data_IF_129307187119
#
_entry.id   IF_129307187119
#
_cell.length_a   1.000
_cell.length_b   1.000
_cell.length_c   1.000
_cell.angle_alpha   90.00
_cell.angle_beta   90.00
_cell.angle_gamma   90.00
#
_symmetry.space_group_name_H-M   'P 1'
#
loop_
_entity.id
_entity.type
_entity.pdbx_description
1 polymer ?
#
# COMPACT_ATOMS: atom_id res chain seq x y z
N UNK A 1 -27.22 7.00 -4.99
CA UNK A 1 -26.28 6.58 -6.00
C UNK A 1 -24.71 6.66 -6.12
N UNK A 2 -24.35 7.97 -5.04
CA UNK A 2 -23.53 8.86 -4.74
C UNK A 2 -22.38 7.69 -3.93
N UNK A 3 -22.92 7.00 -2.85
CA UNK A 3 -22.27 6.38 -1.89
C UNK A 3 -21.19 5.30 -2.16
N UNK A 4 -21.53 4.44 -3.54
CA UNK A 4 -20.56 3.53 -4.55
C UNK A 4 -19.69 4.22 -5.00
N UNK A 5 -19.52 5.18 -5.59
CA UNK A 5 -18.32 6.10 -6.25
C UNK A 5 -17.43 6.57 -5.24
N UNK A 6 -17.76 6.96 -4.15
CA UNK A 6 -17.29 7.45 -2.66
C UNK A 6 -16.81 6.52 -1.60
N UNK A 7 -17.26 5.29 -2.01
CA UNK A 7 -16.78 4.03 -1.37
C UNK A 7 -15.45 3.57 -2.52
N UNK A 8 -15.30 3.61 -3.74
CA UNK A 8 -14.58 2.81 -4.24
C UNK A 8 -12.97 3.85 -4.93
N UNK A 9 -13.75 4.90 -4.17
CA UNK A 9 -12.52 6.22 -3.99
C UNK A 9 -11.92 6.30 -2.72
N UNK A 10 -12.29 5.88 -1.54
CA UNK A 10 -11.42 5.62 -0.41
C UNK A 10 -10.92 4.54 -0.18
N UNK A 11 -11.18 2.98 -0.86
CA UNK A 11 -10.93 2.30 -1.55
C UNK A 11 -9.62 1.79 -2.23
N UNK A 12 -10.02 2.73 -3.11
CA UNK A 12 -8.46 2.90 -4.32
C UNK A 12 -7.04 4.07 -3.29
N UNK A 13 -7.74 5.11 -2.51
CA UNK A 13 -6.78 6.01 -1.44
C UNK A 13 -6.23 4.96 0.01
N UNK A 14 -6.82 4.20 -0.20
CA UNK A 14 -6.59 2.93 1.20
C UNK A 14 -5.29 2.12 0.57
N UNK A 15 -6.00 1.78 -0.37
CA UNK A 15 -4.90 1.01 -1.53
C UNK A 15 -3.89 1.94 -1.87
N UNK A 16 -3.64 2.90 -2.29
CA UNK A 16 -2.59 3.82 -2.52
C UNK A 16 -1.82 3.84 -1.54
N UNK A 17 -2.68 4.36 -0.05
CA UNK A 17 -1.70 5.01 0.69
C UNK A 17 -0.59 3.25 1.69
N UNK A 18 -1.19 2.53 1.49
CA UNK A 18 -1.14 1.32 1.72
C UNK A 18 0.52 0.75 1.19
N UNK A 19 0.55 0.58 -0.03
CA UNK A 19 1.33 0.74 -1.49
C UNK A 19 2.37 1.86 -1.55
N UNK A 20 2.34 3.17 -0.84
CA UNK A 20 2.97 4.08 -1.02
C UNK A 20 3.76 3.95 0.26
N UNK A 21 2.94 3.82 1.25
CA UNK A 21 4.03 3.64 2.80
C UNK A 21 4.96 2.38 3.04
N UNK A 22 4.73 1.03 2.25
CA UNK A 22 5.58 0.00 2.50
C UNK A 22 6.19 -0.14 0.97
N UNK A 23 6.17 0.68 -0.15
CA UNK A 23 6.82 0.38 -1.46
C UNK A 23 8.05 1.91 -1.02
N UNK A 24 7.94 1.85 0.07
CA UNK A 24 9.46 3.60 -0.13
C UNK A 24 10.61 3.09 0.40
N UNK A 25 11.72 3.57 -0.11
CA UNK A 25 12.63 3.37 0.16
C UNK A 25 12.97 1.88 -0.25
N UNK A 26 13.73 1.18 1.17
CA UNK A 26 14.63 0.02 1.07
C UNK A 26 13.62 -1.60 0.37
N UNK A 27 12.53 -0.67 0.24
CA UNK A 27 11.78 -1.74 -0.73
C UNK A 27 11.74 -1.39 -2.03
N UNK A 28 11.94 -0.40 -2.57
CA UNK A 28 12.62 0.00 -4.38
C UNK A 28 13.48 -0.43 -4.88
N UNK A 29 14.74 -0.58 -3.61
CA UNK A 29 16.24 -0.94 -3.92
C UNK A 29 15.96 -2.62 -3.54
N UNK A 30 15.52 -3.44 -2.57
CA UNK A 30 15.27 -4.57 -2.86
C UNK A 30 14.33 -5.58 -4.12
N UNK A 31 13.31 -5.08 -4.40
CA UNK A 31 12.50 -4.93 -5.90
C UNK A 31 13.56 -4.62 -7.40
N UNK A 32 14.51 -3.39 -7.23
CA UNK A 32 15.41 -3.78 -8.23
C UNK A 32 16.43 -4.70 -8.82
N UNK A 33 16.91 -5.17 -7.25
CA UNK A 33 17.84 -6.50 -7.11
C UNK A 33 17.10 -8.03 -7.32
N UNK A 34 15.62 -8.05 -7.00
CA UNK A 34 15.25 -8.89 -7.07
C UNK A 34 14.62 -9.28 -8.76
N UNK A 35 14.47 -7.98 -9.43
CA UNK A 35 14.15 -7.99 -10.80
C UNK A 35 15.55 -8.34 -11.57
N UNK A 36 16.34 -7.97 -11.01
CA UNK A 36 17.42 -8.56 -11.84
C UNK A 36 17.81 -10.09 -11.54
N UNK A 37 17.44 -10.64 -10.16
CA UNK A 37 17.53 -12.01 -9.96
C UNK A 37 16.85 -12.58 -10.92
N UNK A 38 15.46 -12.60 -11.09
CA UNK A 38 14.62 -13.31 -11.95
C UNK A 38 14.52 -13.06 -13.34
N UNK A 39 15.35 -11.61 -14.12
CA UNK A 39 15.67 -11.65 -15.08
C UNK A 39 16.35 -12.90 -15.48
N UNK A 40 17.67 -12.71 -15.08
CA UNK A 40 18.78 -13.84 -15.24
C UNK A 40 18.14 -15.26 -14.75
N UNK A 41 17.16 -15.36 -13.76
CA UNK A 41 16.39 -16.56 -13.69
C UNK A 41 15.86 -17.29 -14.68
N UNK A 42 15.39 -16.27 -15.29
CA UNK A 42 14.42 -16.69 -16.47
C UNK A 42 14.73 -16.41 -17.73
N UNK A 43 16.19 -16.30 -18.08
CA UNK A 43 17.42 -15.92 -18.72
C UNK A 43 17.91 -17.44 -18.74
N UNK A 44 18.09 -17.85 -17.64
CA UNK A 44 18.84 -19.51 -17.89
C UNK A 44 17.52 -20.48 -17.79
N UNK A 45 16.72 -20.72 -17.57
CA UNK A 45 15.41 -21.33 -18.06
C UNK A 45 14.84 -21.28 -19.40
N UNK A 46 15.14 -19.97 -19.89
CA UNK A 46 14.56 -19.91 -21.50
C UNK A 46 15.95 -20.40 -22.37
N UNK A 47 17.17 -21.10 -22.06
CA UNK A 47 17.99 -21.70 -22.78
C UNK A 47 17.29 -22.89 -23.52
N UNK A 48 17.56 -23.04 -24.62
CA UNK A 48 17.30 -24.02 -25.57
C UNK A 48 17.65 -25.60 -25.38
N UNK A 49 19.17 -25.19 -24.03
CA UNK A 49 19.35 -26.75 -23.96
C UNK A 49 19.09 -26.82 -22.46
N UNK A 50 18.25 -26.21 -21.56
CA UNK A 50 17.65 -26.83 -20.40
C UNK A 50 16.47 -27.18 -20.77
N UNK A 51 15.48 -25.99 -21.56
CA UNK A 51 14.33 -26.46 -22.16
C UNK A 51 14.27 -27.98 -22.90
N UNK A 52 15.44 -28.38 -23.52
CA UNK A 52 15.49 -30.20 -24.26
C UNK A 52 15.77 -30.74 -22.90
N UNK A 53 16.85 -30.45 -21.70
CA UNK A 53 17.07 -31.74 -20.86
C UNK A 53 15.57 -31.57 -20.45
N UNK A 54 14.72 -30.59 -19.94
CA UNK A 54 13.29 -31.27 -19.17
C UNK A 54 12.07 -31.44 -20.33
N UNK A 55 12.53 -31.73 -21.31
CA UNK A 55 11.11 -31.81 -22.93
C UNK A 55 10.24 -30.87 -22.75
N UNK A 56 10.60 -29.61 -22.43
CA UNK A 56 9.70 -28.66 -22.69
C UNK A 56 10.05 -27.62 -23.77
N UNK A 57 8.86 -26.94 -24.37
CA UNK A 57 8.87 -26.19 -25.46
C UNK A 57 8.80 -24.47 -25.19
N UNK A 58 8.80 -23.97 -23.57
CA UNK A 58 8.72 -23.10 -23.03
C UNK A 58 9.55 -22.95 -21.71
N UNK A 59 9.33 -21.77 -21.06
CA UNK A 59 10.44 -21.67 -19.71
C UNK A 59 9.22 -22.02 -18.99
N UNK A 60 7.87 -21.79 -19.28
CA UNK A 60 6.95 -22.12 -17.91
C UNK A 60 6.80 -23.87 -17.93
N UNK A 61 6.50 -24.51 -18.74
CA UNK A 61 6.51 -25.94 -18.77
C UNK A 61 8.02 -26.08 -17.96
N UNK A 62 9.20 -25.71 -18.34
CA UNK A 62 10.29 -26.12 -17.66
C UNK A 62 10.09 -25.74 -15.93
N UNK A 63 9.38 -24.90 -15.74
CA UNK A 63 8.80 -24.72 -13.58
C UNK A 63 7.81 -25.69 -13.54
N UNK A 64 6.89 -26.11 -14.38
CA UNK A 64 5.86 -26.85 -14.14
C UNK A 64 6.32 -28.26 -13.81
N UNK A 65 7.44 -28.84 -14.77
CA UNK A 65 8.32 -29.61 -14.76
C UNK A 65 9.11 -30.03 -13.63
N UNK A 66 9.26 -28.80 -13.01
CA UNK A 66 10.43 -29.36 -12.18
C UNK A 66 9.79 -28.99 -10.73
N UNK A 67 8.65 -28.46 -10.89
CA UNK A 67 8.23 -27.89 -9.52
C UNK A 67 7.28 -29.65 -9.33
N UNK A 68 6.65 -29.95 -10.43
CA UNK A 68 5.97 -31.63 -10.46
C UNK A 68 6.88 -32.56 -9.65
N UNK A 69 8.23 -32.66 -10.63
CA UNK A 69 9.76 -34.04 -10.31
C UNK A 69 10.18 -33.57 -8.61
N UNK A 70 10.36 -32.36 -8.55
CA UNK A 70 11.42 -32.19 -7.43
C UNK A 70 10.59 -31.80 -6.35
N UNK A 71 9.39 -31.01 -6.38
CA UNK A 71 8.86 -30.22 -5.09
C UNK A 71 7.69 -30.95 -4.54
N UNK A 72 7.23 -31.70 -5.48
CA UNK A 72 5.75 -32.73 -5.71
C UNK A 72 4.37 -31.77 -5.52
N UNK A 73 4.72 -30.57 -6.47
CA UNK A 73 3.38 -29.25 -6.67
C UNK A 73 3.39 -28.90 -8.14
N UNK A 74 2.14 -28.90 -8.18
CA UNK A 74 1.27 -28.42 -9.46
C UNK A 74 1.08 -26.59 -9.67
N UNK A 75 1.84 -25.89 -9.75
CA UNK A 75 1.48 -24.42 -9.95
C UNK A 75 0.96 -23.99 -10.97
N UNK A 76 -0.10 -23.38 -10.29
CA UNK A 76 -0.85 -22.93 -11.07
C UNK A 76 -0.43 -21.49 -11.84
N UNK A 77 0.60 -21.40 -13.04
CA UNK A 77 1.20 -20.34 -13.50
C UNK A 77 0.28 -19.51 -14.01
N UNK A 78 -1.16 -19.94 -14.58
CA UNK A 78 -1.77 -18.99 -15.21
C UNK A 78 -2.21 -18.06 -14.21
N UNK A 79 -2.66 -18.81 -13.00
CA UNK A 79 -3.75 -17.62 -12.06
C UNK A 79 -2.04 -16.93 -11.76
N UNK A 80 -1.29 -16.60 -11.40
CA UNK A 80 0.28 -16.31 -10.86
C UNK A 80 0.59 -15.61 -11.85
N UNK A 81 0.21 -15.54 -13.11
CA UNK A 81 0.70 -14.59 -14.26
C UNK A 81 -0.39 -13.56 -14.38
N UNK A 82 -1.63 -14.38 -14.15
CA UNK A 82 -2.69 -13.27 -14.94
C UNK A 82 -2.61 -11.90 -13.55
N UNK A 83 -2.58 -12.17 -12.34
CA UNK A 83 -2.43 -11.95 -10.95
C UNK A 83 -1.41 -10.69 -10.89
N UNK A 84 -0.05 -11.38 -11.66
CA UNK A 84 1.23 -10.37 -11.92
C UNK A 84 0.80 -9.22 -12.73
N UNK A 85 -0.09 -9.79 -13.96
CA UNK A 85 -0.45 -8.75 -14.62
C UNK A 85 -1.71 -7.51 -14.80
N UNK A 86 -2.47 -8.36 -14.09
CA UNK A 86 -3.84 -7.16 -13.47
C UNK A 86 -2.96 -7.02 -12.41
N UNK A 87 -2.74 -6.93 -11.66
CA UNK A 87 -2.43 -5.95 -10.72
C UNK A 87 -1.32 -4.38 -10.76
N UNK A 88 -0.80 -4.94 -11.40
CA UNK A 88 0.83 -4.10 -12.29
C UNK A 88 -0.28 -2.92 -12.68
N UNK A 89 -1.69 -3.33 -13.86
CA UNK A 89 -1.99 -2.70 -14.40
C UNK A 89 -3.09 -1.54 -13.77
N UNK A 90 -3.62 -2.71 -12.68
CA UNK A 90 -4.50 -2.03 -11.75
C UNK A 90 -3.72 -0.65 -10.73
N UNK A 91 -2.22 -1.13 -10.20
CA UNK A 91 -1.80 -0.17 -9.62
C UNK A 91 -1.13 0.86 -10.49
N UNK A 92 -0.70 0.67 -11.82
CA UNK A 92 -0.70 1.87 -12.54
C UNK A 92 -1.62 2.84 -12.69
N UNK A 93 -3.04 2.34 -12.80
CA UNK A 93 -3.78 2.98 -12.73
C UNK A 93 -4.10 3.86 -12.21
N UNK A 94 -4.16 3.20 -10.12
CA UNK A 94 -4.35 4.04 -9.30
C UNK A 94 -3.23 5.25 -9.16
N UNK A 95 -1.65 4.52 -9.73
CA UNK A 95 -0.86 6.12 -9.83
C UNK A 95 -1.48 7.35 -10.57
N UNK A 96 -1.98 6.32 -11.96
CA UNK A 96 -2.13 7.58 -12.78
C UNK A 96 -3.07 8.74 -12.59
N UNK A 97 -4.16 8.31 -11.83
CA UNK A 97 -5.28 8.65 -10.87
C UNK A 97 -5.21 9.44 -9.61
N UNK A 98 -3.73 9.47 -9.28
CA UNK A 98 -3.31 9.70 -7.92
C UNK A 98 -4.27 10.71 -7.45
N UNK A 99 -4.46 11.87 -7.63
CA UNK A 99 -5.05 13.17 -7.39
C UNK A 99 -6.47 12.89 -7.29
N UNK A 100 -7.04 12.27 -7.86
CA UNK A 100 -8.69 12.03 -8.08
C UNK A 100 -8.79 10.80 -7.07
N UNK A 101 -8.06 9.81 -6.22
CA UNK A 101 -8.19 9.46 -4.97
C UNK A 101 -8.32 10.48 -3.81
N UNK A 102 -7.03 11.11 -3.62
CA UNK A 102 -6.91 12.03 -2.68
C UNK A 102 -8.20 13.12 -2.35
N UNK A 103 -8.37 13.50 -3.52
CA UNK A 103 -9.74 14.78 -3.31
C UNK A 103 -10.79 14.42 -3.43
N UNK A 104 -11.64 15.42 -3.16
CA UNK A 104 -13.05 15.07 -3.47
C UNK A 104 -13.59 16.41 -4.45
N UNK A 105 -13.46 16.48 -6.06
CA UNK A 105 -14.18 16.88 -6.67
C UNK A 105 -15.83 17.50 -6.51
N UNK A 106 -16.75 16.64 -5.87
CA UNK A 106 -17.68 16.98 -5.70
C UNK A 106 -17.86 16.29 -7.12
N UNK A 107 -17.85 15.53 -8.23
CA UNK A 107 -18.20 14.97 -9.35
C UNK A 107 -17.34 13.57 -8.70
N UNK A 108 -18.16 12.38 -9.31
CA UNK A 108 -18.53 11.19 -8.83
C UNK A 108 -16.93 10.57 -9.56
N UNK A 109 -16.24 9.61 -9.16
CA UNK A 109 -15.19 8.58 -9.49
C UNK A 109 -15.09 8.05 -11.30
N UNK A 110 -16.84 8.14 -11.45
CA UNK A 110 -16.41 7.05 -12.55
C UNK A 110 -17.80 8.03 -13.52
N UNK A 111 -17.82 7.61 -14.69
CA UNK A 111 -19.19 7.80 -15.48
C UNK A 111 -20.70 7.52 -14.75
N UNK A 112 -21.05 8.44 -14.26
CA UNK A 112 -22.37 8.40 -13.88
C UNK A 112 -23.79 9.11 -15.49
N UNK A 113 -24.97 8.22 -15.56
CA UNK A 113 -25.90 9.28 -16.21
C UNK A 113 -26.14 10.14 -16.03
N UNK A 114 -25.24 11.59 -17.00
CA UNK A 114 -25.81 12.85 -16.91
C UNK A 114 -25.00 13.58 -16.02
N UNK A 115 -23.53 13.04 -15.47
CA UNK A 115 -22.40 13.27 -14.75
C UNK A 115 -21.10 13.06 -15.33
N UNK A 116 -20.20 13.72 -15.78
CA UNK A 116 -18.65 13.47 -16.12
C UNK A 116 -18.20 13.06 -14.85
N UNK A 117 -17.70 11.81 -15.26
CA UNK A 117 -16.60 11.41 -14.07
C UNK A 117 -14.75 11.88 -13.81
N UNK A 118 -14.37 11.52 -13.08
CA UNK A 118 -12.83 11.97 -13.15
C UNK A 118 -12.27 11.06 -13.64
N UNK A 119 -12.40 9.89 -13.80
CA UNK A 119 -11.74 9.13 -14.60
C UNK A 119 -12.31 8.50 -16.09
N UNK A 120 -12.12 8.51 -17.10
CA UNK A 120 -11.75 8.36 -18.23
C UNK A 120 -12.87 6.71 -18.59
N UNK A 121 -13.76 7.25 -19.47
CA UNK A 121 -14.37 5.90 -19.68
C UNK A 121 -13.84 4.72 -20.04
N UNK A 122 -12.80 4.80 -20.83
CA UNK A 122 -12.01 3.48 -21.20
C UNK A 122 -10.95 2.77 -19.78
N UNK A 123 -10.13 3.64 -19.30
CA UNK A 123 -9.70 3.46 -17.76
C UNK A 123 -10.44 2.95 -16.80
N UNK A 124 -11.82 3.54 -16.93
CA UNK A 124 -12.78 2.64 -16.30
C UNK A 124 -13.00 1.27 -16.42
N UNK A 125 -13.46 1.26 -17.50
CA UNK A 125 -13.78 -0.54 -18.41
C UNK A 125 -12.63 -1.11 -17.61
N UNK A 126 -11.15 -0.05 -17.93
CA UNK A 126 -9.87 -1.56 -17.85
C UNK A 126 -9.91 -1.91 -16.48
N UNK A 127 -10.30 -0.93 -15.50
CA UNK A 127 -10.23 -0.96 -13.75
C UNK A 127 -10.72 -1.87 -13.61
N UNK A 128 -12.52 -1.84 -14.11
CA UNK A 128 -13.28 -3.34 -13.85
C UNK A 128 -12.84 -4.63 -14.59
N UNK A 129 -12.43 -4.41 -15.65
CA UNK A 129 -12.23 -5.72 -15.98
C UNK A 129 -10.77 -6.38 -15.43
N UNK A 130 -9.65 -5.66 -14.95
CA UNK A 130 -8.43 -6.03 -14.29
C UNK A 130 -9.02 -6.63 -13.19
N UNK A 131 -10.30 -5.79 -12.23
CA UNK A 131 -10.34 -6.11 -10.94
C UNK A 131 -11.13 -7.55 -11.22
N UNK A 132 -12.33 -7.46 -11.63
CA UNK A 132 -12.48 -8.97 -12.45
C UNK A 132 -12.14 -9.99 -12.57
N UNK A 133 -10.74 -9.83 -13.23
CA UNK A 133 -9.77 -10.75 -13.66
C UNK A 133 -8.76 -11.36 -12.45
N UNK A 134 -8.64 -10.30 -11.38
CA UNK A 134 -7.67 -10.13 -10.13
C UNK A 134 -8.41 -11.13 -9.36
N UNK A 135 -10.36 -11.34 -9.11
CA UNK A 135 -10.97 -11.89 -8.46
C UNK A 135 -11.21 -13.16 -8.91
N UNK A 136 -11.60 -13.45 -10.12
CA UNK A 136 -11.84 -14.64 -10.96
C UNK A 136 -10.27 -15.94 -10.80
N UNK A 137 -9.52 -15.08 -10.57
CA UNK A 137 -7.90 -16.36 -10.77
C UNK A 137 -8.19 -16.65 -9.10
N UNK A 138 -8.16 -15.50 -8.10
CA UNK A 138 -8.43 -16.29 -6.59
C UNK A 138 -9.35 -16.55 -5.98
N UNK A 139 -10.23 -17.34 -7.32
CA UNK A 139 -11.12 -18.19 -7.19
C UNK A 139 -12.64 -17.33 -6.09
N UNK A 140 -12.63 -15.84 -5.73
CA UNK A 140 -13.50 -15.33 -5.02
C UNK A 140 -14.84 -15.44 -5.22
N UNK A 141 -15.61 -15.72 -4.53
CA UNK A 141 -17.49 -15.57 -4.66
C UNK A 141 -18.01 -14.36 -4.56
N UNK A 142 -19.17 -14.56 -5.08
CA UNK A 142 -19.61 -13.47 -5.11
C UNK A 142 -20.42 -13.45 -3.46
N UNK A 143 -20.54 -13.61 -2.92
CA UNK A 143 -20.85 -14.05 -1.48
C UNK A 143 -19.00 -13.27 -0.61
N UNK A 144 -18.29 -13.60 -0.93
CA UNK A 144 -17.28 -13.17 -0.50
C UNK A 144 -16.82 -11.41 -0.96
N UNK A 145 -17.50 -11.62 -2.07
CA UNK A 145 -17.22 -9.70 -2.32
C UNK A 145 -18.12 -9.00 -1.76
N UNK A 146 -19.71 -9.50 -1.34
CA UNK A 146 -20.18 -8.65 -1.08
C UNK A 146 -19.85 -8.59 0.93
N UNK A 147 -19.32 -9.72 1.54
CA UNK A 147 -18.50 -9.75 2.44
C UNK A 147 -17.64 -8.57 2.25
N UNK A 148 -16.35 -8.67 1.63
CA UNK A 148 -15.17 -8.08 1.63
C UNK A 148 -15.35 -6.52 1.21
N UNK A 149 -16.68 -6.24 0.56
CA UNK A 149 -17.06 -5.13 -0.20
C UNK A 149 -17.86 -3.89 1.45
N UNK A 150 -17.69 -4.52 2.32
CA UNK A 150 -18.50 -3.92 3.49
C UNK A 150 -17.56 -2.87 4.09
N UNK A 151 -18.28 -1.54 3.64
CA UNK A 151 -17.39 -0.45 4.22
C UNK A 151 -16.93 -0.32 5.31
N UNK A 152 -15.67 -0.78 5.62
CA UNK A 152 -14.65 -0.60 7.04
C UNK A 152 -14.49 0.59 7.29
N UNK A 153 -14.61 0.80 8.77
CA UNK A 153 -13.57 2.27 9.01
C UNK A 153 -11.81 2.32 8.59
N UNK A 154 -11.13 3.11 8.09
CA UNK A 154 -10.29 3.16 7.71
C UNK A 154 -9.17 3.51 8.92
N UNK A 155 -8.53 2.29 9.61
CA UNK A 155 -7.91 2.43 10.36
C UNK A 155 -6.38 3.63 10.47
N UNK A 156 -6.08 4.42 11.46
CA UNK A 156 -5.57 5.41 11.24
C UNK A 156 -3.57 4.33 11.02
N UNK A 157 -3.08 5.10 9.73
CA UNK A 157 -1.89 4.28 9.51
C UNK A 157 -0.91 6.21 9.40
N UNK A 158 -0.05 5.82 10.57
CA UNK A 158 1.15 7.22 11.01
C UNK A 158 1.89 7.52 8.86
N UNK A 159 1.75 8.24 8.53
CA UNK A 159 2.10 9.18 7.51
C UNK A 159 3.54 8.44 7.51
N UNK A 160 4.16 8.80 8.33
CA UNK A 160 6.24 8.04 8.42
C UNK A 160 5.93 6.68 9.32
N UNK A 161 6.59 5.16 8.54
CA UNK A 161 6.92 4.01 9.34
C UNK A 161 7.52 4.67 10.75
N UNK A 162 6.68 4.01 11.54
CA UNK A 162 8.22 4.12 12.79
C UNK A 162 9.10 2.95 12.69
N UNK A 163 10.12 3.90 12.06
CA UNK A 163 11.03 2.95 12.02
C UNK A 163 12.07 2.87 13.62
N UNK A 164 11.68 1.81 14.29
CA UNK A 164 11.91 1.21 15.46
C UNK A 164 13.39 0.88 15.29
N UNK A 165 14.49 1.80 16.12
CA UNK A 165 15.74 2.28 16.01
C UNK A 165 16.43 3.42 16.29
N UNK A 166 15.93 4.37 15.75
CA UNK A 166 16.72 6.09 16.23
C UNK A 166 16.41 6.25 17.87
N UNK A 167 16.79 5.84 18.89
CA UNK A 167 17.31 6.07 19.81
C UNK A 167 18.83 7.01 19.72
N UNK A 168 18.01 8.08 19.19
CA UNK A 168 19.29 8.79 18.60
C UNK A 168 19.88 9.60 20.23
N UNK A 169 20.79 9.25 21.34
CA UNK A 169 21.34 10.08 22.04
C UNK A 169 22.26 10.53 21.69
N UNK A 170 22.08 11.84 21.78
CA UNK A 170 22.90 12.98 21.51
C UNK A 170 22.70 13.99 21.77
N UNK A 171 22.53 14.83 23.36
CA UNK A 171 22.72 15.95 23.64
C UNK A 171 22.27 16.85 22.53
N UNK A 172 21.65 18.00 22.17
CA UNK A 172 22.30 19.69 22.81
C UNK A 172 21.33 20.06 22.29
N UNK A 173 20.02 21.11 23.43
CA UNK A 173 19.65 22.46 23.25
C UNK A 173 18.32 22.47 22.80
N UNK A 174 17.01 22.20 23.78
CA UNK A 174 15.72 22.63 23.28
C UNK A 174 14.72 21.99 24.09
N UNK A 175 15.26 22.44 25.21
CA UNK A 175 14.01 21.99 26.55
C UNK A 175 12.50 21.50 26.41
N UNK A 176 12.53 20.20 25.85
CA UNK A 176 10.95 19.85 26.27
C UNK A 176 11.17 18.09 26.77
N UNK A 177 11.10 18.13 28.03
CA UNK A 177 11.42 16.63 28.53
C UNK A 177 10.65 16.06 28.10
N UNK A 178 10.94 14.54 27.12
CA UNK A 178 9.97 13.46 26.94
C UNK A 178 8.26 13.35 28.10
N UNK A 179 9.19 13.68 29.85
CA UNK A 179 8.21 13.09 30.71
C UNK A 179 6.96 14.39 31.14
N UNK A 180 7.30 15.83 30.30
CA UNK A 180 6.02 16.32 30.24
C UNK A 180 4.87 16.04 29.01
N UNK A 181 5.36 15.34 27.75
CA UNK A 181 4.43 14.83 27.21
C UNK A 181 3.50 13.74 27.51
N UNK A 182 3.85 12.87 28.50
CA UNK A 182 3.40 11.53 28.66
C UNK A 182 2.87 12.00 30.27
N UNK A 183 2.86 13.42 30.76
CA UNK A 183 2.09 13.65 31.96
C UNK A 183 0.71 14.24 31.15
N UNK A 184 0.79 15.21 30.11
CA UNK A 184 -0.70 15.80 29.42
C UNK A 184 -1.30 14.18 28.27
N UNK A 185 -0.67 13.28 28.09
CA UNK A 185 -1.27 12.21 27.66
C UNK A 185 -2.12 11.91 28.79
N UNK A 186 -1.41 11.35 29.91
CA UNK A 186 -2.10 11.11 30.89
C UNK A 186 -2.96 11.61 31.74
N UNK A 187 -3.88 13.43 31.69
CA UNK A 187 -4.34 14.16 32.62
C UNK A 187 -5.23 14.04 31.63
N UNK A 188 -4.90 13.64 29.74
CA UNK A 188 -6.38 13.99 28.80
C UNK A 188 -7.00 12.17 29.13
N UNK A 189 -6.13 11.42 29.54
CA UNK A 189 -7.15 10.21 29.69
C UNK A 189 -8.01 10.15 30.68
N UNK A 190 -7.88 11.05 31.48
CA UNK A 190 -8.25 10.93 32.62
C UNK A 190 -9.69 12.71 32.74
N UNK A 191 -9.56 12.84 31.56
CA UNK A 191 -10.79 13.77 31.23
C UNK A 191 -10.54 14.89 32.04
N UNK A 192 -9.46 15.52 32.68
CA UNK A 192 -9.20 16.62 32.83
C UNK A 192 -8.68 17.19 31.77
N UNK A 193 -9.30 19.11 31.51
CA UNK A 193 -8.38 19.45 30.50
C UNK A 193 -7.27 20.48 31.68
N UNK A 194 -6.11 20.84 31.01
CA UNK A 194 -4.78 21.44 31.84
C UNK A 194 -5.57 22.92 31.40
N UNK A 195 -5.18 23.70 32.64
CA UNK A 195 -5.33 24.73 32.58
C UNK A 195 -4.14 25.52 31.59
N UNK A 196 -4.76 26.71 31.33
CA UNK A 196 -4.02 27.87 30.78
C UNK A 196 -2.02 27.68 31.25
N UNK A 197 -3.06 28.19 32.14
CA UNK A 197 -1.48 28.47 32.86
C UNK A 197 -0.86 27.80 33.95
N UNK A 198 -1.04 25.98 33.31
CA UNK A 198 -0.36 25.16 33.59
C UNK A 198 0.45 24.81 32.07
N UNK A 199 0.19 24.94 31.07
CA UNK A 199 0.60 25.05 29.62
C UNK A 199 1.91 26.33 29.66
N UNK A 200 1.44 27.52 29.93
CA UNK A 200 2.89 28.35 29.84
C UNK A 200 4.02 28.39 31.02
N UNK A 201 3.38 27.68 32.02
CA UNK A 201 4.24 27.45 33.08
C UNK A 201 5.27 26.68 32.51
N UNK A 202 4.87 25.60 31.57
CA UNK A 202 5.94 24.39 30.75
C UNK A 202 6.80 24.89 29.59
N UNK A 203 6.13 25.91 28.97
CA UNK A 203 7.01 26.81 27.53
C UNK A 203 8.06 27.64 28.28
N UNK A 204 8.05 28.38 29.77
CA UNK A 204 8.48 29.25 29.73
C UNK A 204 9.86 29.44 30.61
N UNK A 205 10.05 27.82 31.02
CA UNK A 205 11.24 27.28 32.18
C UNK A 205 12.55 27.62 32.01
N UNK A 206 12.73 28.67 30.94
CA UNK A 206 13.93 28.57 30.72
C UNK A 206 15.19 30.12 30.78
N UNK A 207 14.51 31.14 31.70
CA UNK A 207 14.82 32.57 31.75
C UNK A 207 16.66 32.45 31.99
N UNK A 208 17.38 32.95 31.54
CA UNK A 208 18.87 32.80 32.73
C UNK A 208 18.89 33.97 33.45
N UNK A 209 19.53 33.91 34.48
CA UNK A 209 20.06 34.35 35.63
C UNK A 209 21.13 35.25 35.18
N UNK A 210 20.61 36.35 34.71
CA UNK A 210 22.24 37.34 34.60
C UNK A 210 22.20 37.14 36.17
N UNK A 211 23.83 37.56 36.87
CA UNK A 211 24.58 38.05 38.11
C UNK A 211 25.05 39.22 37.46
N UNK A 212 24.83 40.00 38.28
CA UNK A 212 25.42 41.18 38.54
C UNK A 212 26.25 40.87 40.10
#
# INVERSE_FOLDING_TARGET
QNLASEYVRKAGRDLAANLSLYGWAATQFAARRLRQHIESSLGILNQPSVQKAYGATNLYQVIERVSSSEFNLTPNIVKHRTMAEAGKQLIDLIAKYHFVWNRSSGLPVFVEPGRAGEIDDPDKTAFFTLTQQWLAVNGIKDAQVDQYSEPEMSQYAPSIPSFGGFNGGSSSNGGTSPDQMDRIKQMVTQGQMPSLDQLQGMFNGGGVKMGM
#
